data_IF_153169352277
#
_entry.id   IF_153169352277
#
_cell.length_a   1.000
_cell.length_b   1.000
_cell.length_c   1.000
_cell.angle_alpha   90.00
_cell.angle_beta   90.00
_cell.angle_gamma   90.00
#
_symmetry.space_group_name_H-M   'P 1'
#
loop_
_entity.id
_entity.type
_entity.pdbx_description
1 polymer ?
#
# COMPACT_ATOMS: atom_id res chain seq x y z
N UNK A 1 5.97 -19.72 6.65
CA UNK A 1 4.99 -18.93 7.29
C UNK A 1 4.99 -17.46 6.28
N UNK A 2 3.56 -17.15 5.81
CA UNK A 2 3.25 -16.06 5.13
C UNK A 2 3.88 -14.72 5.64
N UNK A 3 4.63 -14.15 4.60
CA UNK A 3 5.46 -13.00 5.25
C UNK A 3 4.10 -12.10 4.97
N UNK A 4 4.06 -11.32 6.93
CA UNK A 4 3.52 -10.31 6.66
C UNK A 4 4.33 -8.82 6.69
N UNK A 5 3.26 -7.86 5.99
CA UNK A 5 3.92 -6.70 5.04
C UNK A 5 3.64 -5.41 6.47
N UNK A 6 4.66 -5.05 6.37
CA UNK A 6 4.92 -3.77 7.39
C UNK A 6 4.70 -2.60 7.04
N UNK A 7 4.14 -1.82 7.16
CA UNK A 7 4.32 0.05 6.31
C UNK A 7 5.55 0.68 7.13
N UNK A 8 6.23 1.23 6.49
CA UNK A 8 6.85 2.85 6.88
C UNK A 8 6.75 4.01 6.42
N UNK A 9 7.50 4.61 6.97
CA UNK A 9 6.99 5.96 6.80
C UNK A 9 5.60 6.79 6.99
N UNK A 10 5.23 7.98 6.71
CA UNK A 10 3.93 8.52 6.30
C UNK A 10 3.15 9.32 5.79
N UNK A 11 2.23 9.46 5.69
CA UNK A 11 1.17 9.84 5.11
C UNK A 11 1.36 11.99 5.50
N UNK A 12 1.45 12.43 4.70
CA UNK A 12 1.81 13.93 4.37
C UNK A 12 0.83 14.60 3.46
N UNK A 13 0.63 15.91 3.52
CA UNK A 13 0.38 16.65 2.27
C UNK A 13 1.55 17.29 1.79
N UNK A 14 1.50 17.52 0.32
CA UNK A 14 2.62 18.67 -0.22
C UNK A 14 1.87 20.29 -0.33
N UNK A 15 2.63 21.19 -0.64
CA UNK A 15 2.34 22.05 -0.72
C UNK A 15 0.83 22.85 -1.33
N UNK A 16 0.50 21.60 -2.42
CA UNK A 16 -0.59 22.31 -2.86
C UNK A 16 -1.76 21.46 -2.41
N UNK A 17 -1.60 20.35 -1.56
CA UNK A 17 -2.74 19.62 -1.07
C UNK A 17 -3.00 18.52 -1.25
N UNK A 18 -2.36 17.51 -2.27
CA UNK A 18 -2.27 16.55 -2.68
C UNK A 18 -1.63 15.71 -1.72
N UNK A 19 -2.03 14.43 -1.71
CA UNK A 19 -1.55 13.55 -0.19
C UNK A 19 -0.37 12.88 -1.14
N UNK A 20 0.60 12.85 -0.36
CA UNK A 20 2.03 11.97 -0.96
C UNK A 20 2.42 10.87 0.95
N UNK A 21 3.14 9.58 0.45
CA UNK A 21 3.74 9.07 1.17
C UNK A 21 5.23 9.40 1.34
N UNK A 22 5.86 9.59 2.56
CA UNK A 22 6.96 10.02 2.80
C UNK A 22 7.84 9.09 3.71
N UNK A 23 8.48 8.04 2.72
CA UNK A 23 9.59 7.29 3.76
C UNK A 23 10.54 7.91 4.42
N UNK A 24 11.48 6.51 5.23
CA UNK A 24 12.39 7.22 6.18
C UNK A 24 13.37 8.01 5.38
N UNK A 25 13.62 8.12 4.41
CA UNK A 25 14.72 8.87 3.91
C UNK A 25 13.88 10.31 3.04
N UNK A 26 13.32 10.57 4.19
CA UNK A 26 12.59 12.09 3.43
C UNK A 26 12.23 12.27 1.98
N UNK A 27 11.70 11.01 1.43
CA UNK A 27 11.54 11.21 0.47
C UNK A 27 9.84 10.91 0.05
N UNK A 28 9.03 11.70 -0.51
CA UNK A 28 8.19 12.34 -1.00
C UNK A 28 7.14 11.32 -2.26
N UNK A 29 6.60 10.64 -2.54
CA UNK A 29 6.14 9.76 -3.00
C UNK A 29 4.63 10.42 -3.72
N UNK A 30 3.98 10.63 -4.60
CA UNK A 30 2.63 10.87 -4.80
C UNK A 30 1.60 9.67 -5.32
N UNK A 31 0.72 9.61 -3.82
CA UNK A 31 -0.10 8.21 -3.77
C UNK A 31 -1.59 8.49 -3.92
N UNK A 32 -1.86 7.89 -4.76
CA UNK A 32 -3.74 7.90 -4.67
C UNK A 32 -4.18 6.76 -3.89
N UNK A 33 -5.56 7.47 -3.99
CA UNK A 33 -6.13 6.47 -2.77
C UNK A 33 -6.43 4.93 -2.87
N UNK A 34 -5.93 4.48 -3.80
CA UNK A 34 -5.45 2.45 -3.58
C UNK A 34 -4.16 2.59 -2.93
N UNK A 35 -3.37 3.25 -3.24
CA UNK A 35 -1.85 3.26 -3.16
C UNK A 35 -1.92 3.41 -1.48
N UNK A 36 -2.73 4.57 -1.22
CA UNK A 36 -3.36 5.12 0.42
C UNK A 36 -3.74 3.98 1.18
N UNK A 37 -4.82 3.64 0.49
CA UNK A 37 -5.74 2.39 1.68
C UNK A 37 -4.69 1.40 1.34
N UNK A 38 -3.90 0.24 0.88
CA UNK A 38 -3.37 -0.83 0.54
C UNK A 38 -1.84 -0.61 1.26
N UNK A 39 -1.53 0.63 1.63
CA UNK A 39 -0.71 1.18 2.60
C UNK A 39 -0.86 1.02 3.59
N UNK A 40 -2.21 1.75 4.26
CA UNK A 40 -2.41 1.62 5.66
C UNK A 40 -2.93 0.11 6.14
N UNK A 41 -3.23 -0.70 5.29
CA UNK A 41 -3.64 -2.07 5.76
C UNK A 41 -2.17 -2.83 5.57
N UNK A 42 -0.79 -2.70 5.40
CA UNK A 42 0.17 -2.86 5.64
C UNK A 42 0.50 -2.40 7.01
N UNK A 43 -0.23 -2.92 8.12
CA UNK A 43 -0.06 -3.16 9.52
C UNK A 43 1.17 -3.97 10.45
N UNK A 44 1.99 -4.57 9.56
CA UNK A 44 2.41 -5.77 10.10
C UNK A 44 1.33 -7.11 10.90
N UNK A 45 0.51 -7.41 10.21
CA UNK A 45 -0.45 -8.09 11.24
C UNK A 45 -1.29 -9.15 9.68
N UNK A 46 -1.18 -8.32 8.29
CA UNK A 46 -1.78 -9.10 7.75
C UNK A 46 -0.33 -9.49 6.01
N UNK A 47 -0.52 -10.51 5.51
CA UNK A 47 0.22 -10.92 4.55
C UNK A 47 -0.80 -9.88 3.08
N UNK A 48 0.27 -10.54 2.02
CA UNK A 48 -0.36 -10.32 0.45
C UNK A 48 -1.88 -10.82 0.55
N UNK A 49 -2.00 -12.02 0.32
CA UNK A 49 -3.48 -12.54 0.64
C UNK A 49 -4.40 -12.41 1.37
N UNK A 50 -4.04 -11.81 2.77
CA UNK A 50 -5.23 -10.85 3.68
C UNK A 50 -5.39 -9.83 2.67
N UNK A 51 -4.32 -8.78 2.78
CA UNK A 51 -4.49 -7.53 1.76
C UNK A 51 -5.56 -7.73 0.23
N UNK A 52 -4.99 -8.92 -0.23
CA UNK A 52 -6.26 -9.20 -1.49
C UNK A 52 -7.67 -9.61 -1.14
N UNK A 53 -8.13 -10.35 -0.55
CA UNK A 53 -8.77 -10.56 0.38
C UNK A 53 -10.06 -9.82 0.70
N UNK A 54 -9.37 -8.44 1.43
CA UNK A 54 -10.04 -7.48 1.54
C UNK A 54 -10.29 -6.68 0.67
N UNK A 55 -9.43 -6.24 -0.16
CA UNK A 55 -9.75 -5.53 -1.35
C UNK A 55 -10.55 -6.44 -2.49
N UNK A 56 -10.96 -7.78 -2.54
CA UNK A 56 -12.04 -8.46 -2.94
C UNK A 56 -13.26 -7.95 -1.97
N UNK A 57 -13.11 -8.31 -1.06
CA UNK A 57 -14.42 -7.58 -0.08
C UNK A 57 -15.32 -6.08 0.06
N UNK A 58 -14.70 -5.34 -0.53
CA UNK A 58 -14.42 -3.89 -0.27
C UNK A 58 -14.84 -3.40 -1.61
N UNK A 59 -14.25 -3.79 -2.58
CA UNK A 59 -14.57 -3.83 -4.16
C UNK A 59 -15.66 -4.62 -5.17
N UNK A 60 -15.58 -4.48 -6.44
CA UNK A 60 -16.39 -5.52 -7.32
C UNK A 60 -15.61 -6.24 -8.13
N UNK A 61 -14.11 -6.10 -8.22
CA UNK A 61 -13.05 -6.65 -8.57
C UNK A 61 -13.33 -8.33 -8.25
N UNK A 62 -12.15 -8.47 -9.69
CA UNK A 62 -12.62 -10.20 -9.44
C UNK A 62 -11.27 -10.57 -8.84
N UNK A 63 -11.00 -11.67 -8.06
CA UNK A 63 -10.01 -12.46 -7.76
C UNK A 63 -8.73 -12.02 -8.32
N UNK A 64 -8.42 -12.18 -9.58
CA UNK A 64 -7.28 -12.02 -10.43
C UNK A 64 -7.28 -10.45 -10.00
N UNK A 65 -7.82 -9.62 -10.45
CA UNK A 65 -7.62 -7.83 -10.61
C UNK A 65 -7.16 -7.69 -9.29
N UNK A 66 -7.75 -7.87 -8.39
CA UNK A 66 -7.43 -7.55 -6.57
C UNK A 66 -6.07 -8.05 -6.61
N UNK A 67 -5.95 -9.07 -6.98
CA UNK A 67 -4.54 -10.04 -6.62
C UNK A 67 -3.30 -8.76 -7.10
N UNK A 68 -3.77 -8.88 -8.73
CA UNK A 68 -2.77 -8.05 -9.41
C UNK A 68 -2.49 -6.71 -8.84
N UNK A 69 -3.90 -5.67 -8.79
CA UNK A 69 -3.38 -4.44 -8.19
C UNK A 69 -2.72 -4.52 -6.73
N UNK A 70 -3.34 -5.47 -5.38
CA UNK A 70 -2.23 -5.68 -4.81
C UNK A 70 -0.82 -5.63 -4.75
N UNK A 71 -0.99 -6.69 -5.78
CA UNK A 71 1.26 -6.90 -5.69
C UNK A 71 1.34 -6.13 -6.60
N UNK A 72 1.17 -5.27 -7.55
CA UNK A 72 1.72 -4.05 -8.41
C UNK A 72 1.68 -2.67 -7.42
N UNK A 73 0.94 -3.03 -6.29
CA UNK A 73 1.10 -1.67 -5.27
C UNK A 73 2.07 -1.76 -4.72
N UNK A 74 1.61 -3.10 -3.72
CA UNK A 74 3.14 -3.53 -2.95
C UNK A 74 4.69 -3.68 -3.46
N UNK A 75 4.71 -4.09 -4.91
CA UNK A 75 5.58 -3.98 -5.55
C UNK A 75 6.47 -2.40 -5.80
N UNK A 76 5.45 -1.44 -5.36
CA UNK A 76 6.32 -0.03 -6.36
C UNK A 76 5.72 0.58 -4.91
N UNK A 77 5.22 0.01 -4.00
CA UNK A 77 5.70 0.33 -1.78
C UNK A 77 7.07 -0.12 -1.60
N UNK A 78 7.67 -1.55 -1.86
CA UNK A 78 8.81 -1.99 -1.44
C UNK A 78 10.28 -0.87 -2.23
N UNK A 79 9.60 -0.90 -3.29
CA UNK A 79 10.60 -0.64 -4.59
C UNK A 79 11.65 1.47 -4.09
N UNK A 80 10.05 1.64 -3.15
CA UNK A 80 10.51 3.18 -2.36
C UNK A 80 10.59 3.17 -1.14
N UNK A 81 10.55 2.06 -0.18
CA UNK A 81 11.09 1.68 0.80
C UNK A 81 10.21 2.38 1.73
N UNK A 82 8.52 2.22 1.35
CA UNK A 82 7.60 2.47 2.38
C UNK A 82 6.58 1.56 2.90
N UNK A 83 7.15 0.02 2.67
CA UNK A 83 7.06 -1.63 3.26
C UNK A 83 8.21 -2.35 3.60
N UNK A 84 8.25 -3.38 4.15
CA UNK A 84 9.10 -4.35 4.30
C UNK A 84 8.21 -5.66 4.24
#
# INVERSE_FOLDING_TARGET
MAEVINKKGELAKNQDGTVVLVNEKEQAFQADEPIIAIWQMCDGTRTKEDISTIVIEQTSMTTEDAEKLVSDIIGKLKEVELVT
#
